data_IF_550194099497
#
_entry.id   IF_550194099497
#
_cell.length_a   1.000
_cell.length_b   1.000
_cell.length_c   1.000
_cell.angle_alpha   90.00
_cell.angle_beta   90.00
_cell.angle_gamma   90.00
#
_symmetry.space_group_name_H-M   'P 1'
#
loop_
_entity.id
_entity.type
_entity.pdbx_description
1 polymer ?
#
# COMPACT_ATOMS: atom_id res chain seq x y z
N UNK A 1 10.00 -4.49 -7.21
CA UNK A 1 10.98 -3.40 -7.09
C UNK A 1 9.33 -2.16 -6.87
N UNK A 2 9.60 -1.35 -5.91
CA UNK A 2 8.49 -0.65 -5.96
C UNK A 2 8.42 0.24 -6.81
N UNK A 3 7.77 1.15 -7.64
CA UNK A 3 7.07 2.08 -8.44
C UNK A 3 6.71 3.48 -7.83
N UNK A 4 7.40 4.40 -7.86
CA UNK A 4 7.00 5.49 -7.34
C UNK A 4 7.24 6.91 -8.71
N UNK A 5 6.01 7.38 -8.68
CA UNK A 5 5.77 8.19 -9.60
C UNK A 5 5.15 9.74 -8.76
N UNK A 6 5.80 10.56 -9.79
CA UNK A 6 5.62 12.12 -9.31
C UNK A 6 6.18 12.62 -7.92
N UNK A 7 7.17 11.80 -7.40
CA UNK A 7 7.63 12.38 -6.07
C UNK A 7 8.94 11.34 -5.34
N UNK A 8 9.96 11.69 -5.45
CA UNK A 8 11.39 10.96 -4.87
C UNK A 8 11.09 11.02 -3.19
N UNK A 9 11.44 9.79 -2.60
CA UNK A 9 10.73 9.93 -1.39
C UNK A 9 12.00 9.67 -0.37
N UNK A 10 12.45 10.56 0.77
CA UNK A 10 13.38 10.56 1.50
C UNK A 10 13.95 9.10 2.04
N UNK A 11 15.39 8.77 2.23
CA UNK A 11 16.05 7.90 2.68
C UNK A 11 15.31 6.67 3.40
N UNK A 12 14.31 7.34 4.75
CA UNK A 12 13.54 6.87 5.61
C UNK A 12 12.81 6.21 4.97
N UNK A 13 11.54 6.57 4.13
CA UNK A 13 10.62 6.49 3.40
C UNK A 13 10.99 5.41 2.65
N UNK A 14 12.29 5.42 1.95
CA UNK A 14 12.35 3.77 1.00
C UNK A 14 13.05 3.35 1.77
N UNK A 15 13.36 3.24 2.60
CA UNK A 15 14.16 2.06 3.93
C UNK A 15 12.49 1.79 4.35
N UNK A 16 11.74 2.49 4.88
CA UNK A 16 10.49 1.49 5.55
C UNK A 16 9.82 0.85 4.15
N UNK A 17 9.71 1.44 2.79
CA UNK A 17 8.92 0.72 2.11
C UNK A 17 10.08 -0.78 1.58
N UNK A 18 11.29 -0.70 1.34
CA UNK A 18 11.57 -1.65 1.35
C UNK A 18 11.87 -2.72 2.80
N UNK A 19 11.66 -2.45 3.80
CA UNK A 19 11.28 -3.46 4.79
C UNK A 19 10.34 -3.63 4.80
N UNK A 20 9.33 -2.97 4.24
CA UNK A 20 7.79 -3.91 4.12
C UNK A 20 7.91 -4.73 2.54
N UNK A 21 8.26 -4.76 1.72
CA UNK A 21 8.59 -5.57 0.77
C UNK A 21 9.43 -6.94 1.17
N UNK A 22 10.52 -6.58 1.72
CA UNK A 22 11.22 -7.79 2.32
C UNK A 22 10.40 -8.27 3.52
N UNK A 23 9.86 -8.09 4.18
CA UNK A 23 8.82 -8.73 5.78
C UNK A 23 7.98 -9.00 5.89
N UNK A 24 7.07 -8.05 5.03
CA UNK A 24 5.46 -8.12 5.13
C UNK A 24 4.59 -9.25 4.08
N UNK A 25 4.79 -10.05 4.86
CA UNK A 25 4.42 -11.38 4.04
C UNK A 25 2.65 -11.52 4.97
N UNK A 26 1.67 -11.86 4.02
CA UNK A 26 0.40 -12.36 4.20
C UNK A 26 -0.09 -13.71 3.87
N UNK A 27 -0.24 -14.49 4.90
CA UNK A 27 -1.35 -15.74 4.46
C UNK A 27 -2.56 -15.82 3.93
N UNK A 28 -3.06 -16.05 3.06
CA UNK A 28 -4.22 -16.08 2.41
C UNK A 28 -4.73 -17.48 1.55
N UNK A 29 -5.36 -18.04 1.79
CA UNK A 29 -5.75 -19.65 1.19
C UNK A 29 -4.73 -19.99 1.17
N UNK A 30 -4.71 -20.88 2.41
CA UNK A 30 -2.80 -21.22 2.52
C UNK A 30 -1.58 -20.96 1.65
N UNK A 31 -2.09 -20.06 0.78
CA UNK A 31 -0.41 -19.36 0.16
C UNK A 31 0.05 -17.98 0.74
N UNK A 32 1.54 -18.04 0.97
CA UNK A 32 2.17 -16.81 1.42
C UNK A 32 2.56 -15.74 0.48
N UNK A 33 1.54 -14.26 0.41
CA UNK A 33 2.10 -13.61 -0.53
C UNK A 33 2.68 -12.30 -0.18
N UNK A 34 3.80 -11.85 -1.34
CA UNK A 34 4.58 -11.00 -0.66
C UNK A 34 4.05 -9.36 -1.48
N UNK A 35 3.93 -8.44 -0.34
CA UNK A 35 3.94 -7.21 -0.99
C UNK A 35 4.95 -6.38 -1.91
N UNK A 36 4.40 -5.78 -2.33
CA UNK A 36 4.96 -4.48 -3.62
C UNK A 36 3.79 -3.39 -3.20
N UNK A 37 4.75 -2.05 -2.94
CA UNK A 37 4.58 -0.76 -3.23
C UNK A 37 4.35 0.14 -4.36
N UNK A 38 3.50 0.64 -4.77
CA UNK A 38 3.45 1.52 -5.56
C UNK A 38 2.95 2.71 -5.14
N UNK A 39 3.46 4.12 -5.52
CA UNK A 39 3.10 5.26 -5.10
C UNK A 39 3.01 6.29 -6.54
N UNK A 40 1.83 6.84 -6.31
CA UNK A 40 1.48 8.05 -7.53
C UNK A 40 0.99 9.19 -6.64
N UNK A 41 2.18 10.32 -6.46
CA UNK A 41 1.95 11.43 -5.82
C UNK A 41 1.68 13.05 -7.04
N UNK A 42 0.81 13.21 -6.89
CA UNK A 42 0.10 14.41 -7.59
C UNK A 42 0.23 15.59 -6.97
N UNK A 43 0.30 16.51 -7.11
CA UNK A 43 0.10 17.67 -6.43
C UNK A 43 -1.55 17.80 -5.62
N UNK A 44 -2.34 17.44 -5.44
CA UNK A 44 -3.81 17.38 -5.23
C UNK A 44 -4.35 16.06 -4.86
N UNK A 45 -3.72 14.85 -5.40
CA UNK A 45 -4.00 13.69 -5.04
C UNK A 45 -2.96 12.91 -4.92
N UNK A 46 -2.77 12.61 -3.39
CA UNK A 46 -2.19 11.35 -3.35
C UNK A 46 -2.34 10.17 -2.97
N UNK A 47 -1.82 8.61 -3.66
CA UNK A 47 -2.09 7.51 -4.15
C UNK A 47 -1.05 6.33 -3.80
N UNK A 48 -1.37 5.79 -2.12
CA UNK A 48 -0.04 4.55 -2.20
C UNK A 48 -0.99 3.12 -2.05
N UNK A 49 -0.76 2.27 -3.34
CA UNK A 49 -1.27 1.03 -3.50
C UNK A 49 -0.37 -0.30 -2.70
N UNK A 50 -0.41 -1.37 -2.31
CA UNK A 50 0.20 -2.49 -2.30
C UNK A 50 -0.53 -3.46 -2.61
N UNK A 51 0.16 -3.84 -3.28
CA UNK A 51 -0.22 -5.33 -4.17
C UNK A 51 0.25 -7.13 -3.60
N UNK A 52 -0.26 -7.45 -3.12
CA UNK A 52 0.26 -8.81 -2.41
C UNK A 52 0.07 -9.79 -3.54
N UNK A 53 1.21 -10.80 -4.32
CA UNK A 53 1.21 -11.55 -5.08
C UNK A 53 1.59 -12.67 -4.81
N UNK A 54 1.94 -13.61 -5.65
CA UNK A 54 2.61 -15.19 -4.86
C UNK A 54 3.77 -14.50 -5.34
N UNK A 55 4.24 -15.18 -4.29
CA UNK A 55 5.72 -15.40 -4.30
C UNK A 55 6.38 -16.09 -5.64
N UNK A 56 5.41 -16.87 -5.83
CA UNK A 56 6.11 -17.47 -7.25
C UNK A 56 5.29 -17.48 -8.01
N UNK A 57 5.69 -17.52 -9.24
CA UNK A 57 4.58 -17.21 -10.49
C UNK A 57 3.90 -19.18 -10.84
N UNK A 58 2.24 -18.01 -10.63
CA UNK A 58 1.27 -19.35 -10.69
C UNK A 58 1.51 -20.53 -12.06
N UNK A 59 1.78 -21.86 -11.80
CA UNK A 59 1.06 -22.55 -13.32
C UNK A 59 0.55 -22.24 -14.29
N UNK A 60 0.32 -22.93 -15.45
CA UNK A 60 -0.81 -22.48 -16.18
C UNK A 60 -2.01 -21.73 -16.25
N UNK A 61 -2.46 -21.95 -15.09
CA UNK A 61 -3.89 -22.05 -15.01
C UNK A 61 -4.50 -21.61 -13.77
N UNK A 62 -3.40 -20.97 -12.49
CA UNK A 62 -3.77 -20.11 -11.43
C UNK A 62 -4.70 -18.99 -11.69
N UNK A 63 -5.37 -18.74 -11.29
CA UNK A 63 -6.14 -17.39 -11.36
C UNK A 63 -5.17 -16.38 -9.92
N UNK A 64 -4.96 -15.29 -10.58
CA UNK A 64 -4.28 -14.45 -9.81
C UNK A 64 -5.03 -13.13 -9.14
N UNK A 65 -5.51 -14.08 -7.89
CA UNK A 65 -6.05 -13.26 -6.98
C UNK A 65 -5.65 -12.97 -6.13
N UNK A 66 -4.61 -11.97 -6.64
CA UNK A 66 -3.67 -11.28 -5.92
C UNK A 66 -4.18 -10.64 -4.67
N UNK A 67 -4.17 -9.86 -3.41
CA UNK A 67 -4.77 -8.90 -2.86
C UNK A 67 -3.96 -7.57 -3.48
N UNK A 68 -5.10 -6.46 -3.74
CA UNK A 68 -5.01 -5.31 -3.50
C UNK A 68 -4.98 -4.19 -2.99
N UNK A 69 -4.27 -3.43 -2.00
CA UNK A 69 -4.86 -2.54 -0.96
C UNK A 69 -4.19 -1.07 -1.42
N UNK A 70 -5.22 0.15 -1.46
CA UNK A 70 -4.79 1.12 -2.05
C UNK A 70 -5.62 1.94 -0.98
N UNK A 71 -4.66 2.92 -0.59
CA UNK A 71 -5.00 4.39 0.20
C UNK A 71 -4.55 5.89 -0.25
N UNK A 72 -5.55 6.03 -0.67
CA UNK A 72 -5.71 7.76 -1.26
C UNK A 72 -5.99 9.27 -0.57
N UNK A 73 -5.46 10.08 -0.41
CA UNK A 73 -5.56 11.05 0.44
C UNK A 73 -5.73 12.51 -0.50
N UNK A 74 -6.09 13.56 -0.55
CA UNK A 74 -6.39 14.71 -1.53
C UNK A 74 -5.65 15.72 -0.09
N UNK A 75 -4.76 16.31 -0.50
CA UNK A 75 -4.09 17.17 0.46
C UNK A 75 -5.00 18.65 0.62
N UNK A 76 -5.92 18.86 -0.45
CA UNK A 76 -6.38 20.17 -0.77
C UNK A 76 -7.68 20.30 -0.53
N UNK A 77 -8.20 19.27 0.26
CA UNK A 77 -9.65 18.63 0.72
C UNK A 77 -9.08 18.45 2.58
N UNK A 78 -8.06 17.86 2.68
CA UNK A 78 -7.61 17.29 3.75
C UNK A 78 -9.05 16.16 4.12
N UNK A 79 -9.69 15.86 3.42
CA UNK A 79 -11.07 14.93 4.20
C UNK A 79 -9.73 13.38 4.51
N UNK A 80 -10.20 13.07 5.27
CA UNK A 80 -9.40 12.07 5.83
C UNK A 80 -9.05 10.27 4.70
N UNK A 81 -8.15 9.82 4.96
CA UNK A 81 -7.52 8.70 3.90
C UNK A 81 -8.30 7.71 3.69
N UNK A 82 -8.95 7.50 2.41
CA UNK A 82 -9.45 6.61 1.64
C UNK A 82 -8.66 4.73 1.62
N UNK A 83 -9.49 4.02 1.69
CA UNK A 83 -8.55 2.78 1.68
C UNK A 83 -9.61 1.80 1.37
N UNK A 84 -9.23 1.42 0.02
CA UNK A 84 -9.74 0.46 -0.57
C UNK A 84 -9.37 -0.82 -0.85
N UNK A 85 -10.08 -2.63 -0.32
CA UNK A 85 -9.32 -3.54 -0.75
C UNK A 85 -9.87 -4.41 -1.69
N UNK A 86 -9.98 -4.98 -2.24
CA UNK A 86 -9.91 -5.78 -3.70
C UNK A 86 -10.76 -7.14 -3.03
N UNK A 87 -10.02 -7.82 -1.64
CA UNK A 87 -10.83 -8.81 -1.34
C UNK A 87 -12.10 -9.16 -0.96
N UNK A 88 -12.59 -7.66 -0.56
CA UNK A 88 -13.74 -7.59 0.33
C UNK A 88 -14.32 -6.08 -0.69
N UNK A 89 -13.78 -6.29 -1.90
CA UNK A 89 -14.40 -4.53 -2.95
C UNK A 89 -14.93 -3.43 -2.15
N UNK A 90 -14.03 -3.51 -0.89
CA UNK A 90 -14.88 -2.15 0.25
C UNK A 90 -13.96 -0.86 0.43
N UNK A 91 -14.28 0.03 0.22
CA UNK A 91 -13.84 1.38 0.59
C UNK A 91 -14.47 1.67 2.13
N UNK A 92 -12.94 2.09 3.03
CA UNK A 92 -13.19 2.40 4.10
C UNK A 92 -12.50 4.18 4.06
N UNK A 93 -13.28 5.05 4.85
CA UNK A 93 -12.70 6.32 5.12
C UNK A 93 -12.18 6.12 6.52
N UNK A 94 -10.80 6.54 6.53
CA UNK A 94 -10.12 6.46 7.80
C UNK A 94 -9.78 7.63 7.89
N UNK A 95 -10.36 8.00 9.97
CA UNK A 95 -10.04 9.58 9.90
C UNK A 95 -8.73 9.40 10.90
N UNK A 96 -7.87 10.94 10.01
CA UNK A 96 -6.53 10.52 10.33
C UNK A 96 -6.69 12.24 10.12
N UNK A 97 -5.88 12.54 10.37
CA UNK A 97 -5.17 13.93 10.75
C UNK A 97 -4.40 14.70 9.31
N UNK A 98 -4.71 15.52 8.85
CA UNK A 98 -3.67 15.75 7.40
C UNK A 98 -2.17 15.39 7.13
N UNK A 99 -2.22 15.58 6.38
CA UNK A 99 -0.37 15.15 6.40
C UNK A 99 0.11 16.19 5.93
N UNK A 100 1.13 15.95 6.64
CA UNK A 100 2.51 17.35 6.37
C UNK A 100 3.06 17.09 4.67
N UNK A 101 3.49 16.36 4.40
CA UNK A 101 4.09 15.75 3.38
C UNK A 101 3.90 14.03 2.48
N UNK A 102 4.03 13.93 1.51
CA UNK A 102 3.92 12.84 0.83
C UNK A 102 4.36 11.68 1.84
N UNK A 103 5.70 11.89 2.32
CA UNK A 103 6.66 10.72 2.83
C UNK A 103 5.58 10.64 4.04
N UNK A 104 5.37 11.76 5.01
CA UNK A 104 4.21 11.46 6.33
C UNK A 104 3.43 10.01 5.54
N UNK A 105 2.59 10.55 4.58
CA UNK A 105 0.96 9.84 3.67
C UNK A 105 1.49 8.43 3.13
N UNK A 106 2.95 8.24 3.20
CA UNK A 106 3.34 6.86 1.96
C UNK A 106 3.95 6.22 3.87
N UNK A 107 4.72 6.41 4.51
CA UNK A 107 4.82 6.11 5.66
C UNK A 107 3.67 5.52 6.33
N UNK A 108 2.79 6.17 6.88
CA UNK A 108 1.55 6.41 7.45
C UNK A 108 0.76 4.72 6.82
N UNK A 109 0.45 4.70 5.39
CA UNK A 109 -0.24 3.84 4.65
C UNK A 109 0.71 2.11 4.58
N UNK A 110 1.88 2.32 4.76
CA UNK A 110 3.24 1.48 5.30
C UNK A 110 2.85 0.66 6.32
N UNK A 111 2.97 1.41 7.68
CA UNK A 111 2.63 1.01 8.83
C UNK A 111 1.16 0.49 8.99
N UNK A 112 0.24 1.01 8.20
CA UNK A 112 -1.04 0.70 8.55
C UNK A 112 -1.72 -0.67 8.08
N UNK A 113 -1.00 -1.03 7.05
CA UNK A 113 -0.51 -2.33 6.16
C UNK A 113 0.05 -3.48 6.93
N UNK A 114 0.78 -2.80 7.79
CA UNK A 114 2.08 -4.04 8.48
C UNK A 114 1.25 -3.89 9.65
N UNK A 115 0.53 -3.53 10.30
CA UNK A 115 -0.52 -3.38 11.74
C UNK A 115 -1.57 -4.93 10.84
N UNK A 116 -1.93 -4.30 9.88
CA UNK A 116 -3.45 -5.37 9.63
C UNK A 116 -2.79 -6.53 9.14
N UNK A 117 -1.64 -6.69 9.09
CA UNK A 117 -0.90 -7.79 8.08
C UNK A 117 -0.51 -8.77 9.15
N UNK A 118 -0.60 -8.38 10.57
CA UNK A 118 0.20 -9.10 11.59
C UNK A 118 -1.16 -9.06 13.01
N UNK A 119 -2.15 -8.84 12.78
CA UNK A 119 -3.56 -9.07 13.24
C UNK A 119 -3.98 -10.22 12.92
#
# INVERSE_FOLDING_TARGET
MSKIIGFSPDSSTMQDIEEFENKVMIRRKNRVLLGTVYADIQQDQWAVAMAYNLSHHPGLYGHEHGLEVRYSYSPQTGAGVRMFRSDVDQERTLDVAGFKSPDAFIRYAVDQEKRLANE
#
